data_IF_771284474418
#
_entry.id   IF_771284474418
#
_cell.length_a   1.000
_cell.length_b   1.000
_cell.length_c   1.000
_cell.angle_alpha   90.00
_cell.angle_beta   90.00
_cell.angle_gamma   90.00
#
_symmetry.space_group_name_H-M   'P 1'
#
loop_
_entity.id
_entity.type
_entity.pdbx_description
1 polymer ?
#
# COMPACT_ATOMS: atom_id res chain seq x y z
N UNK A 1 -11.76 16.81 2.06
CA UNK A 1 -12.13 15.91 1.59
C UNK A 1 -11.44 14.85 2.42
N UNK A 2 -12.05 14.02 3.07
CA UNK A 2 -10.96 13.02 3.92
C UNK A 2 -11.09 11.48 2.82
N UNK A 3 -9.73 11.33 2.92
CA UNK A 3 -9.64 10.02 1.95
C UNK A 3 -10.14 8.88 2.88
N UNK A 4 -10.42 8.13 2.21
CA UNK A 4 -10.94 7.04 3.12
C UNK A 4 -9.81 5.89 3.10
N UNK A 5 -9.85 5.36 4.21
CA UNK A 5 -8.89 3.99 4.67
C UNK A 5 -8.99 3.47 3.48
N UNK A 6 -7.88 2.17 3.31
CA UNK A 6 -8.34 0.97 3.02
C UNK A 6 -9.53 0.20 3.57
N UNK A 7 -9.30 -0.32 4.87
CA UNK A 7 -10.64 -0.70 5.53
C UNK A 7 -11.48 0.04 5.35
N UNK A 8 -11.88 1.74 5.83
CA UNK A 8 -13.03 2.31 5.40
C UNK A 8 -13.76 2.07 4.10
N UNK A 9 -13.39 1.74 2.93
CA UNK A 9 -13.28 1.14 1.44
C UNK A 9 -14.16 -0.07 1.47
N UNK A 10 -13.07 -1.00 2.23
CA UNK A 10 -13.76 -2.30 2.05
C UNK A 10 -14.96 -2.34 2.76
N UNK A 11 -15.56 -1.73 3.95
CA UNK A 11 -16.31 -2.01 4.92
C UNK A 11 -17.14 -1.49 3.84
N UNK A 12 -17.66 -0.62 3.18
CA UNK A 12 -18.54 0.07 2.29
C UNK A 12 -18.63 -0.67 1.39
N UNK A 13 -17.75 -1.36 1.05
CA UNK A 13 -18.18 -2.32 -0.30
C UNK A 13 -19.05 -3.39 -0.01
N UNK A 14 -18.59 -3.91 1.08
CA UNK A 14 -19.11 -5.51 1.57
C UNK A 14 -21.03 -4.96 2.17
N UNK A 15 -20.79 -3.24 2.85
CA UNK A 15 -22.18 -3.44 3.07
C UNK A 15 -23.31 -3.16 2.08
N UNK A 16 -22.39 -2.90 1.03
CA UNK A 16 -23.49 -3.15 -0.65
C UNK A 16 -23.80 -4.48 -0.77
N UNK A 17 -22.98 -5.50 -0.42
CA UNK A 17 -23.32 -7.08 -0.49
C UNK A 17 -23.50 -7.99 0.56
N UNK A 18 -24.07 -7.41 1.60
CA UNK A 18 -24.53 -8.13 2.53
C UNK A 18 -23.97 -9.31 3.59
N UNK A 19 -22.88 -9.70 3.15
CA UNK A 19 -21.64 -10.99 3.58
C UNK A 19 -20.44 -10.05 4.37
N UNK A 20 -20.17 -10.40 5.39
CA UNK A 20 -19.06 -9.62 6.00
C UNK A 20 -18.05 -10.90 5.87
N UNK A 21 -16.40 -11.43 5.62
CA UNK A 21 -15.69 -11.97 5.91
C UNK A 21 -15.48 -11.79 6.83
N UNK A 22 -15.21 -13.03 7.52
CA UNK A 22 -14.64 -13.24 8.68
C UNK A 22 -13.73 -12.30 9.72
N UNK A 23 -12.41 -12.05 8.11
CA UNK A 23 -11.32 -11.28 8.44
C UNK A 23 -11.77 -9.57 8.50
N UNK A 24 -13.13 -9.56 8.21
CA UNK A 24 -13.22 -7.82 8.37
C UNK A 24 -14.09 -7.37 9.48
N UNK A 25 -14.03 -8.38 10.52
CA UNK A 25 -14.51 -7.78 12.03
C UNK A 25 -13.93 -7.07 12.61
N UNK A 26 -14.35 -6.00 13.21
CA UNK A 26 -13.77 -4.39 13.73
C UNK A 26 -13.00 -4.60 15.01
N UNK A 27 -13.05 -5.94 15.63
CA UNK A 27 -12.11 -6.51 16.81
C UNK A 27 -11.14 -7.28 16.57
N UNK A 28 -11.09 -7.72 15.49
CA UNK A 28 -9.65 -8.19 14.38
C UNK A 28 -8.87 -7.23 13.65
N UNK A 29 -7.22 -7.18 14.33
CA UNK A 29 -6.53 -6.25 13.41
C UNK A 29 -6.65 -6.28 11.84
N UNK A 30 -7.07 -5.98 10.90
CA UNK A 30 -6.65 -6.32 9.57
C UNK A 30 -5.31 -6.75 9.11
N UNK A 31 -4.20 -6.22 9.60
CA UNK A 31 -2.81 -6.98 9.35
C UNK A 31 -2.10 -7.32 10.61
N UNK A 32 -2.80 -8.38 11.40
CA UNK A 32 -2.02 -9.86 12.11
C UNK A 32 -1.89 -10.84 11.42
N UNK A 33 -0.83 -11.47 11.88
CA UNK A 33 -0.55 -13.06 11.16
C UNK A 33 -1.69 -14.28 10.93
N UNK A 34 -2.03 -14.12 12.05
CA UNK A 34 -3.14 -14.96 11.66
C UNK A 34 -4.43 -14.46 10.83
N UNK A 35 -4.38 -13.32 10.40
CA UNK A 35 -6.06 -12.05 9.70
C UNK A 35 -5.25 -12.45 8.40
N UNK A 36 -4.11 -12.46 8.26
CA UNK A 36 -3.40 -12.44 7.10
C UNK A 36 -3.47 -13.99 6.35
N UNK A 37 -3.12 -15.19 7.37
CA UNK A 37 -3.25 -16.47 6.92
C UNK A 37 -5.00 -16.83 6.23
N UNK A 38 -5.88 -16.40 7.06
CA UNK A 38 -7.31 -16.37 6.37
C UNK A 38 -7.48 -15.66 5.35
N UNK A 39 -7.25 -14.25 4.88
CA UNK A 39 -6.88 -13.71 3.65
C UNK A 39 -6.57 -14.23 2.73
N UNK A 40 -5.46 -14.91 2.74
CA UNK A 40 -4.81 -16.45 1.94
C UNK A 40 -5.66 -17.32 1.60
N UNK A 41 -5.97 -17.98 2.45
CA UNK A 41 -7.38 -18.96 2.34
C UNK A 41 -8.50 -18.58 1.53
N UNK A 42 -8.91 -17.21 1.90
CA UNK A 42 -9.96 -16.79 1.32
C UNK A 42 -9.52 -16.74 -0.14
N UNK A 43 -8.31 -15.85 -0.71
CA UNK A 43 -8.04 -15.48 -1.73
C UNK A 43 -7.70 -16.84 -2.17
N UNK A 44 -7.31 -18.03 -1.93
CA UNK A 44 -7.51 -19.29 -2.76
C UNK A 44 -8.53 -20.37 -3.07
N UNK A 45 -9.47 -20.02 -2.13
CA UNK A 45 -11.22 -20.12 -2.45
C UNK A 45 -11.88 -19.31 -3.56
N UNK A 46 -11.34 -17.84 -4.29
CA UNK A 46 -11.42 -17.61 -4.59
C UNK A 46 -12.66 -16.18 -4.37
N UNK A 47 -12.43 -15.83 -3.05
CA UNK A 47 -12.70 -14.80 -2.51
C UNK A 47 -11.66 -13.67 -2.95
N UNK A 48 -12.19 -12.81 -4.28
CA UNK A 48 -11.66 -11.63 -5.42
C UNK A 48 -11.39 -10.55 -4.55
N UNK A 49 -12.07 -10.41 -3.26
CA UNK A 49 -11.75 -9.27 -2.64
C UNK A 49 -10.51 -9.06 -1.41
N UNK A 50 -10.09 -10.46 -1.26
CA UNK A 50 -9.26 -10.64 -0.34
C UNK A 50 -7.56 -10.04 -0.01
N UNK A 51 -7.47 -10.19 -2.06
CA UNK A 51 -6.16 -9.43 -2.54
C UNK A 51 -6.12 -8.80 -2.59
N UNK A 52 -7.28 -7.27 -2.52
CA UNK A 52 -6.99 -6.10 -1.80
C UNK A 52 -6.97 -5.83 -0.33
N UNK A 53 -7.35 -6.80 0.44
CA UNK A 53 -6.77 -6.49 1.81
C UNK A 53 -5.55 -6.94 2.01
N UNK A 54 -5.12 -7.80 1.43
CA UNK A 54 -4.02 -8.37 1.76
C UNK A 54 -2.81 -7.32 0.97
N UNK A 55 -3.21 -6.83 -0.55
CA UNK A 55 -2.19 -5.81 -0.63
C UNK A 55 -2.18 -4.07 0.47
N UNK A 56 -3.42 -4.04 0.73
CA UNK A 56 -3.43 -3.32 2.25
C UNK A 56 -2.81 -3.08 2.93
N UNK A 57 -2.79 -4.50 4.03
CA UNK A 57 -1.31 -5.22 5.06
C UNK A 57 -0.12 -4.83 4.34
N UNK A 58 0.34 -5.17 3.28
CA UNK A 58 1.94 -4.33 2.61
C UNK A 58 2.21 -3.13 2.51
N UNK A 59 0.66 -2.58 1.99
CA UNK A 59 0.54 -0.65 1.93
C UNK A 59 1.02 -0.39 2.82
N UNK A 60 -0.25 -0.32 3.99
CA UNK A 60 0.47 0.39 5.30
C UNK A 60 1.03 0.51 6.34
N UNK A 61 1.85 -1.28 6.46
CA UNK A 61 2.74 -1.94 6.89
C UNK A 61 1.74 -1.94 8.91
N UNK A 62 2.18 -2.85 9.34
CA UNK A 62 1.92 -2.93 10.85
C UNK A 62 2.40 -3.78 11.87
N UNK A 63 2.25 -4.37 13.13
CA UNK A 63 3.11 -4.41 14.00
C UNK A 63 3.72 -5.98 12.96
N UNK A 64 3.01 -6.67 12.47
CA UNK A 64 3.55 -7.75 11.78
C UNK A 64 4.42 -8.09 10.89
N UNK A 65 4.69 -6.88 9.57
CA UNK A 65 4.24 -6.80 8.42
C UNK A 65 4.79 -5.42 8.27
N UNK A 66 6.34 -5.09 7.59
CA UNK A 66 7.17 -3.93 7.33
C UNK A 66 6.19 -3.73 6.10
N UNK A 67 6.21 -2.65 5.63
CA UNK A 67 5.79 -1.75 4.66
C UNK A 67 6.32 -2.56 2.95
N UNK A 68 5.56 -3.06 2.51
CA UNK A 68 6.25 -3.32 1.17
C UNK A 68 5.61 -3.47 0.14
N UNK A 69 6.14 -1.80 -0.45
CA UNK A 69 5.23 -1.26 -1.73
C UNK A 69 5.22 -2.50 -2.99
N UNK A 70 6.32 -3.36 -3.01
CA UNK A 70 6.37 -3.96 -4.19
C UNK A 70 5.23 -5.06 -4.25
N UNK A 71 5.61 -5.99 -2.96
CA UNK A 71 4.36 -6.99 -2.60
C UNK A 71 2.83 -6.15 -2.63
N UNK A 72 2.60 -4.99 -2.49
CA UNK A 72 1.46 -4.69 -2.22
C UNK A 72 0.75 -3.95 -3.81
N UNK A 73 1.85 -3.64 -4.73
CA UNK A 73 1.63 -3.03 -6.28
C UNK A 73 0.97 -4.58 -6.88
N UNK A 74 2.16 -5.71 -6.58
CA UNK A 74 1.62 -7.15 -7.11
C UNK A 74 0.03 -7.51 -6.59
N UNK A 75 -0.06 -7.09 -5.24
CA UNK A 75 -1.27 -8.01 -4.76
C UNK A 75 -2.59 -6.85 -5.08
N UNK A 76 -2.42 -5.57 -5.38
CA UNK A 76 -3.06 -4.39 -6.26
C UNK A 76 -3.41 -4.80 -7.64
N UNK A 77 -2.42 -5.18 -8.36
CA UNK A 77 -2.39 -5.35 -9.65
C UNK A 77 -3.19 -6.87 -9.98
N UNK A 78 -3.36 -7.94 -9.45
CA UNK A 78 -4.30 -9.31 -9.35
C UNK A 78 -5.40 -9.25 -9.22
N UNK A 79 -5.57 -8.07 -7.59
CA UNK A 79 -7.19 -8.11 -7.70
C UNK A 79 -7.63 -6.96 -8.64
N UNK A 80 -7.55 -6.02 -9.11
CA UNK A 80 -7.38 -5.25 -10.43
C UNK A 80 -7.70 -6.14 -11.87
N UNK A 81 -6.98 -6.55 -12.49
CA UNK A 81 -7.10 -7.28 -13.39
C UNK A 81 -7.82 -8.78 -13.07
N UNK A 82 -8.39 -9.48 -12.44
CA UNK A 82 -8.93 -10.51 -11.94
C UNK A 82 -10.45 -10.32 -11.85
N UNK A 83 -10.35 -9.13 -10.44
CA UNK A 83 -11.58 -8.90 -10.25
C UNK A 83 -12.34 -7.21 -10.90
N UNK A 84 -11.74 -7.00 -11.31
CA UNK A 84 -11.83 -5.40 -11.89
C UNK A 84 -12.03 -4.35 -10.81
N UNK A 85 -12.10 -4.47 -9.66
CA UNK A 85 -11.75 -3.70 -8.71
C UNK A 85 -11.54 -2.44 -8.40
N UNK A 86 -12.10 -1.46 -9.08
CA UNK A 86 -11.58 -0.21 -9.47
C UNK A 86 -10.55 0.66 -8.24
N UNK A 87 -10.81 0.43 -7.30
CA UNK A 87 -10.47 0.89 -5.51
C UNK A 87 -9.13 0.32 -5.79
N UNK A 88 -8.81 -0.83 -6.19
CA UNK A 88 -6.84 -1.40 -6.68
C UNK A 88 -6.35 -0.24 -7.96
N UNK A 89 -7.00 -0.03 -8.63
CA UNK A 89 -6.41 0.39 -9.94
C UNK A 89 -6.31 2.09 -9.02
N UNK A 90 -7.37 2.71 -8.22
CA UNK A 90 -6.88 3.64 -7.63
C UNK A 90 -5.63 3.69 -7.18
N UNK A 91 -5.11 2.86 -5.99
CA UNK A 91 -4.19 2.68 -5.22
C UNK A 91 -3.15 2.81 -6.11
N UNK A 92 -3.26 1.51 -7.24
CA UNK A 92 -2.18 1.62 -7.98
C UNK A 92 -1.37 2.82 -8.35
N UNK A 93 -2.51 3.64 -9.15
CA UNK A 93 -2.21 5.05 -9.32
C UNK A 93 -1.63 6.27 -8.45
N UNK A 94 -2.26 5.87 -7.61
CA UNK A 94 -1.47 7.01 -5.98
C UNK A 94 0.03 6.44 -6.15
N UNK A 95 0.46 4.56 -5.52
CA UNK A 95 1.75 4.36 -5.18
C UNK A 95 3.04 5.07 -6.71
N UNK A 96 2.11 4.58 -7.23
CA UNK A 96 3.10 5.27 -9.16
C UNK A 96 3.27 6.71 -9.34
N UNK A 97 2.34 7.27 -8.72
CA UNK A 97 2.29 8.77 -8.84
C UNK A 97 3.40 9.20 -7.85
N UNK A 98 3.26 8.73 -6.36
CA UNK A 98 4.20 9.10 -5.57
C UNK A 98 5.73 8.58 -5.99
N UNK A 99 5.67 7.44 -6.43
CA UNK A 99 7.24 7.46 -6.96
C UNK A 99 7.80 8.13 -7.77
N UNK A 100 6.81 8.30 -8.66
CA UNK A 100 7.24 9.29 -9.87
C UNK A 100 7.90 10.71 -8.99
N UNK A 101 7.13 11.16 -8.08
CA UNK A 101 7.65 13.03 -7.57
C UNK A 101 8.81 12.19 -6.84
N UNK A 102 9.20 10.98 -6.22
CA UNK A 102 10.53 11.03 -5.64
C UNK A 102 11.12 10.97 -6.69
N UNK A 103 10.95 10.34 -7.83
CA UNK A 103 12.40 10.36 -8.45
C UNK A 103 12.67 11.47 -9.06
N UNK A 104 11.85 12.69 -9.30
CA UNK A 104 11.52 13.59 -9.80
C UNK A 104 12.41 14.57 -8.71
N UNK A 105 11.80 14.52 -7.36
CA UNK A 105 12.59 15.25 -6.41
C UNK A 105 13.69 14.80 -6.12
N UNK A 106 14.77 14.00 -5.59
CA UNK A 106 16.11 13.46 -5.75
C UNK A 106 16.97 13.48 -7.34
N UNK A 107 16.02 13.62 -8.40
CA UNK A 107 16.80 13.90 -9.65
C UNK A 107 17.29 15.52 -9.80
N UNK A 108 16.46 15.99 -9.25
CA UNK A 108 16.70 17.77 -8.42
C UNK A 108 17.66 18.09 -7.75
N UNK A 109 17.56 16.94 -6.75
CA UNK A 109 18.36 17.38 -5.95
C UNK A 109 20.00 17.22 -6.14
N UNK A 110 20.29 16.12 -6.74
CA UNK A 110 21.41 15.90 -7.19
C UNK A 110 21.86 17.12 -8.35
N UNK A 111 21.38 17.23 -9.11
CA UNK A 111 21.53 18.52 -9.79
C UNK A 111 21.98 19.86 -8.86
N UNK A 112 21.49 20.06 -7.80
CA UNK A 112 21.86 21.13 -7.13
C UNK A 112 23.11 20.88 -6.34
N UNK A 113 23.28 19.40 -5.85
CA UNK A 113 24.30 19.26 -5.73
C UNK A 113 25.78 19.11 -5.92
N UNK A 114 25.80 19.56 -7.44
CA UNK A 114 26.87 20.20 -8.33
C UNK A 114 26.70 21.49 -8.85
N UNK A 115 25.99 22.51 -7.80
CA UNK A 115 26.49 23.91 -7.37
C UNK A 115 26.67 23.24 -6.02
N UNK A 116 27.59 24.11 -5.38
CA UNK A 116 28.38 23.99 -4.03
C UNK A 116 27.16 24.72 -3.21
N UNK A 117 27.18 23.75 -1.94
CA UNK A 117 25.80 23.31 -1.08
C UNK A 117 26.08 24.50 0.01
N UNK A 118 25.23 25.48 0.56
CA UNK A 118 25.83 25.66 1.72
C UNK A 118 25.13 24.60 3.12
N UNK A 119 26.20 24.30 3.79
CA UNK A 119 26.43 23.62 5.31
C UNK A 119 24.65 23.56 5.79
N UNK A 120 24.11 22.18 5.06
CA UNK A 120 22.88 22.08 5.72
C UNK A 120 22.92 20.14 5.23
N UNK A 121 23.75 20.05 5.16
CA UNK A 121 24.17 18.27 5.00
C UNK A 121 23.34 17.30 6.06
N UNK A 122 23.01 17.62 6.99
CA UNK A 122 21.85 16.93 7.89
C UNK A 122 20.36 15.99 7.36
N UNK A 123 19.59 16.93 7.21
CA UNK A 123 18.61 16.44 6.10
C UNK A 123 18.72 15.35 4.84
N UNK A 124 19.61 16.10 3.99
CA UNK A 124 19.41 15.02 2.67
C UNK A 124 20.20 13.42 3.26
N UNK A 125 20.86 13.51 3.92
CA UNK A 125 21.48 12.20 4.95
C UNK A 125 20.11 11.09 5.03
N UNK A 126 19.35 11.94 5.92
CA UNK A 126 17.90 11.06 6.36
C UNK A 126 17.03 10.64 5.19
N UNK A 127 17.09 11.46 4.13
CA UNK A 127 16.18 11.12 3.02
C UNK A 127 17.01 10.04 2.40
N UNK A 128 18.24 9.69 2.03
CA UNK A 128 18.78 8.78 1.03
C UNK A 128 19.16 7.84 2.16
N UNK A 129 18.76 7.44 3.39
CA UNK A 129 19.01 6.52 4.50
C UNK A 129 17.53 5.54 4.45
N UNK A 130 17.00 6.64 4.30
CA UNK A 130 15.35 5.72 4.09
C UNK A 130 15.50 5.08 2.95
N UNK A 131 15.51 5.61 2.11
CA UNK A 131 15.18 5.11 0.76
C UNK A 131 15.85 4.59 -0.09
N UNK A 132 17.22 4.49 0.17
CA UNK A 132 18.88 3.78 -0.51
C UNK A 132 17.81 1.96 -0.04
N UNK A 133 16.75 1.81 -0.31
CA UNK A 133 16.82 0.42 -0.93
C UNK A 133 15.58 0.45 -2.06
N UNK A 134 16.61 0.66 -3.37
CA UNK A 134 16.63 -0.25 -4.74
C UNK A 134 17.94 -0.14 -5.25
#
# INVERSE_FOLDING_TARGET
MKLLTGIEILNNIYQENGAYPEYMNSKIKPCSKKTFNILLDSFELGDTYASFAIAYCYHSGCDDFDINLDKAIYWYKINFEDSGHIAAGFELAKIYTYQKQYQKAFKNLHQTRNHKPPSSTNGIRFFLQKWSIC
#
